data_IF_437209718584
#
_entry.id   IF_437209718584
#
_cell.length_a   1.000
_cell.length_b   1.000
_cell.length_c   1.000
_cell.angle_alpha   90.00
_cell.angle_beta   90.00
_cell.angle_gamma   90.00
#
_symmetry.space_group_name_H-M   'P 1'
#
loop_
_entity.id
_entity.type
_entity.pdbx_description
1 polymer ?
#
# COMPACT_ATOMS: atom_id res chain seq x y z
N UNK A 1 0.18 -13.07 22.23
CA UNK A 1 1.09 -12.66 21.17
C UNK A 1 0.63 -13.74 20.00
N UNK A 2 -0.14 -14.17 19.92
CA UNK A 2 -0.12 -15.45 18.58
C UNK A 2 -1.34 -15.11 17.63
N UNK A 3 -2.21 -14.26 17.44
CA UNK A 3 -3.42 -13.70 16.69
C UNK A 3 -3.27 -12.49 15.83
N UNK A 4 -1.53 -11.95 15.62
CA UNK A 4 -1.74 -10.45 15.32
C UNK A 4 -1.26 -10.94 14.24
N UNK A 5 -1.54 -9.94 12.68
CA UNK A 5 -1.20 -10.47 11.02
C UNK A 5 -1.81 -11.76 10.97
N UNK A 6 -2.85 -11.71 11.24
CA UNK A 6 -3.72 -12.74 10.20
C UNK A 6 -4.51 -12.28 9.34
N UNK A 7 -4.78 -10.72 9.16
CA UNK A 7 -5.59 -10.53 8.45
C UNK A 7 -4.74 -9.23 7.81
N UNK A 8 -4.28 -8.65 7.08
CA UNK A 8 -3.37 -7.86 6.55
C UNK A 8 -3.96 -6.58 4.85
N UNK A 9 -3.70 -5.67 5.31
CA UNK A 9 -4.14 -4.74 4.20
C UNK A 9 -2.93 -4.29 3.38
N UNK A 10 -2.56 -4.47 2.42
CA UNK A 10 -1.65 -4.04 1.80
C UNK A 10 -1.92 -2.56 0.84
N UNK A 11 -1.22 -1.33 0.32
CA UNK A 11 -1.28 -0.76 -0.12
C UNK A 11 -0.62 0.88 -0.50
N UNK A 12 -0.76 1.26 -1.12
CA UNK A 12 0.77 2.34 -1.54
C UNK A 12 0.70 3.33 -1.87
N UNK A 13 0.97 4.58 -1.49
CA UNK A 13 0.95 5.74 -1.43
C UNK A 13 2.38 6.78 -2.25
N UNK A 14 2.28 8.02 -3.17
CA UNK A 14 3.02 8.53 -4.11
C UNK A 14 3.58 9.46 -3.16
N UNK A 15 4.65 9.32 -2.77
CA UNK A 15 5.66 10.62 -2.08
C UNK A 15 6.41 11.64 -3.36
N UNK A 16 5.53 12.82 -3.95
CA UNK A 16 6.32 13.59 -4.46
C UNK A 16 7.72 13.65 -4.42
N UNK A 17 8.53 13.54 -5.60
CA UNK A 17 10.59 13.89 -6.14
C UNK A 17 10.12 15.34 -6.58
N UNK A 18 11.36 16.62 -5.85
CA UNK A 18 11.37 17.44 -6.99
C UNK A 18 11.92 17.25 -8.48
N UNK A 19 10.84 17.75 -9.16
CA UNK A 19 11.05 17.64 -10.77
C UNK A 19 12.21 18.32 -11.46
N UNK A 20 12.29 19.88 -10.76
CA UNK A 20 13.37 20.86 -11.14
C UNK A 20 14.45 20.21 -11.86
N UNK A 21 15.41 20.63 -12.60
CA UNK A 21 16.68 20.20 -12.50
C UNK A 21 17.76 21.63 -12.08
N UNK A 22 17.20 22.62 -11.49
CA UNK A 22 17.66 24.24 -10.91
C UNK A 22 18.60 23.63 -9.77
N UNK A 23 19.29 23.02 -9.81
CA UNK A 23 20.43 22.57 -8.50
C UNK A 23 21.57 22.46 -8.60
N UNK A 24 22.54 22.54 -8.00
CA UNK A 24 23.84 22.33 -8.45
C UNK A 24 24.18 21.62 -9.11
N UNK A 25 23.99 20.41 -9.03
CA UNK A 25 24.41 19.17 -9.92
C UNK A 25 23.52 19.08 -11.26
N UNK A 26 22.46 19.74 -11.69
CA UNK A 26 21.26 20.23 -12.59
C UNK A 26 21.21 18.70 -12.97
N UNK A 27 20.78 18.05 -12.09
CA UNK A 27 19.82 16.76 -11.95
C UNK A 27 18.31 16.21 -11.60
N UNK A 28 17.90 15.63 -11.89
CA UNK A 28 16.95 14.79 -11.32
C UNK A 28 17.62 13.90 -10.09
N UNK A 29 16.36 13.52 -9.08
CA UNK A 29 16.89 12.46 -8.69
C UNK A 29 17.23 11.15 -9.12
N UNK A 30 17.99 9.99 -9.00
CA UNK A 30 17.89 9.04 -10.57
C UNK A 30 17.43 7.69 -9.92
N UNK A 31 16.87 7.93 -8.33
CA UNK A 31 15.99 6.72 -7.83
C UNK A 31 14.77 7.04 -7.55
N UNK A 32 14.41 8.48 -8.47
CA UNK A 32 12.63 8.61 -8.45
C UNK A 32 12.45 8.44 -9.94
N UNK A 33 11.63 7.84 -9.95
CA UNK A 33 10.29 7.51 -11.21
C UNK A 33 9.14 8.35 -11.64
N UNK A 34 8.58 8.30 -13.18
CA UNK A 34 7.39 8.92 -12.71
C UNK A 34 6.19 7.47 -13.45
N UNK A 35 5.11 8.29 -12.72
CA UNK A 35 4.16 7.26 -12.45
C UNK A 35 3.00 8.25 -13.17
N UNK A 36 1.95 7.78 -13.82
CA UNK A 36 0.98 8.22 -14.39
C UNK A 36 -0.61 7.71 -13.37
N UNK A 37 -1.15 8.65 -12.33
CA UNK A 37 -2.34 7.96 -12.20
C UNK A 37 -3.31 9.19 -13.00
N UNK A 38 -4.26 8.50 -12.85
CA UNK A 38 -5.42 8.73 -13.82
C UNK A 38 -4.83 9.64 -15.04
N UNK A 39 -4.99 11.01 -14.82
CA UNK A 39 -4.55 12.11 -15.97
C UNK A 39 -3.12 12.81 -15.76
N UNK A 40 -2.89 12.54 -14.75
CA UNK A 40 -1.84 13.38 -13.82
C UNK A 40 -0.57 12.60 -13.82
N UNK A 41 0.59 12.97 -14.15
CA UNK A 41 1.80 12.99 -14.05
C UNK A 41 2.13 13.03 -13.00
N UNK A 42 3.08 11.87 -11.64
CA UNK A 42 3.71 12.15 -10.39
C UNK A 42 5.32 11.31 -11.12
N UNK A 43 6.10 12.56 -10.48
CA UNK A 43 7.31 12.24 -10.14
C UNK A 43 8.13 12.06 -8.52
N UNK A 44 8.56 10.76 -8.33
CA UNK A 44 8.75 10.74 -6.89
C UNK A 44 8.95 8.88 -6.82
N UNK A 45 8.83 8.79 -5.46
CA UNK A 45 8.73 7.13 -4.62
C UNK A 45 7.43 6.80 -4.47
N UNK A 46 7.34 5.71 -4.58
CA UNK A 46 5.78 4.52 -3.79
C UNK A 46 6.36 4.14 -2.24
N UNK A 47 5.80 4.37 -1.26
CA UNK A 47 5.71 3.66 0.13
C UNK A 47 4.65 2.82 -0.67
N UNK A 48 5.30 1.73 -0.01
CA UNK A 48 4.32 0.28 0.03
C UNK A 48 4.01 -0.23 1.40
N UNK A 49 3.08 -0.12 1.71
CA UNK A 49 2.67 -1.12 3.77
C UNK A 49 2.26 -2.01 3.68
N UNK A 50 2.32 -2.17 4.22
CA UNK A 50 1.75 -3.68 4.84
C UNK A 50 1.15 -3.25 6.24
N UNK A 51 -0.09 -3.37 6.61
CA UNK A 51 -0.93 -2.44 8.01
C UNK A 51 -2.22 -4.14 8.48
N UNK A 52 -2.30 -4.36 9.51
CA UNK A 52 -2.66 -5.06 10.52
C UNK A 52 -4.42 -4.60 10.50
N UNK A 53 -5.31 -5.49 9.71
CA UNK A 53 -6.92 -5.08 9.84
C UNK A 53 -7.21 -4.58 10.85
N UNK A 54 -6.71 -5.26 12.18
CA UNK A 54 -7.92 -5.19 13.48
C UNK A 54 -7.18 -3.89 14.39
N UNK A 55 -5.93 -3.90 14.10
CA UNK A 55 -5.28 -2.84 14.97
C UNK A 55 -5.21 -1.31 13.76
N UNK A 56 -4.97 -1.69 12.62
CA UNK A 56 -4.93 -0.24 11.56
C UNK A 56 -3.07 0.04 11.84
N UNK A 57 -2.26 -0.76 12.46
CA UNK A 57 -1.14 -0.87 12.52
C UNK A 57 -0.10 -0.85 11.18
N UNK A 58 0.83 -0.07 11.31
CA UNK A 58 2.19 -0.25 9.62
C UNK A 58 2.70 -1.65 10.45
N UNK A 59 3.10 -2.64 10.00
CA UNK A 59 3.42 -4.13 10.35
C UNK A 59 4.73 -3.88 9.33
N UNK A 60 4.86 -3.70 8.12
CA UNK A 60 5.85 -3.73 6.47
C UNK A 60 5.46 -2.44 5.59
N UNK A 61 6.75 -1.51 5.81
CA UNK A 61 7.17 -0.53 4.97
C UNK A 61 8.28 -1.05 3.76
N UNK A 62 7.70 -0.73 2.86
CA UNK A 62 8.53 -1.08 1.45
C UNK A 62 8.72 0.12 0.49
N UNK A 63 9.66 0.67 0.03
CA UNK A 63 10.31 2.24 -0.45
C UNK A 63 10.68 1.69 -2.01
N UNK A 64 10.24 2.37 -3.23
CA UNK A 64 10.57 2.49 -4.86
C UNK A 64 10.01 3.43 -5.54
N UNK A 65 10.92 3.18 -6.09
CA UNK A 65 10.86 4.47 -7.37
C UNK A 65 9.07 4.26 -7.99
N UNK A 66 8.42 5.41 -8.24
CA UNK A 66 7.12 5.74 -8.68
C UNK A 66 6.33 4.42 -9.29
N UNK A 67 7.74 4.39 -10.47
CA UNK A 67 6.83 3.13 -11.59
C UNK A 67 6.90 1.94 -11.03
N UNK A 68 6.92 1.50 -10.34
CA UNK A 68 6.98 -0.22 -9.54
C UNK A 68 5.48 -0.34 -9.37
N UNK A 69 5.25 -1.25 -9.87
CA UNK A 69 3.75 -2.08 -10.03
C UNK A 69 3.34 -2.06 -8.36
N UNK A 70 2.53 -1.83 -8.05
CA UNK A 70 1.60 -2.22 -6.37
C UNK A 70 1.89 -3.87 -6.11
N UNK A 71 1.34 -4.50 -7.71
CA UNK A 71 1.17 -6.00 -6.95
C UNK A 71 2.56 -6.52 -7.12
N UNK A 72 3.99 -6.30 -7.35
CA UNK A 72 5.10 -6.54 -7.03
C UNK A 72 5.37 -6.92 -6.33
N UNK A 73 4.97 -5.79 -5.18
CA UNK A 73 5.76 -5.62 -3.82
C UNK A 73 4.90 -6.44 -2.98
N UNK A 74 3.83 -7.36 -3.46
CA UNK A 74 2.78 -7.84 -2.34
C UNK A 74 3.36 -8.91 -1.66
N UNK A 75 4.67 -9.70 -2.23
CA UNK A 75 5.15 -10.75 -1.59
C UNK A 75 5.69 -10.35 -0.53
N UNK A 76 6.59 -8.81 -0.26
CA UNK A 76 7.58 -8.17 0.62
C UNK A 76 6.77 -7.53 1.54
N UNK A 77 5.24 -7.52 1.13
CA UNK A 77 5.01 -7.08 2.30
C UNK A 77 4.61 -8.13 3.10
N UNK A 78 4.34 -9.07 2.53
CA UNK A 78 3.51 -10.31 3.61
C UNK A 78 4.35 -10.59 4.78
N UNK A 79 3.81 -11.27 5.47
CA UNK A 79 5.21 -11.62 6.75
C UNK A 79 5.15 -13.36 6.81
N UNK A 80 4.00 -13.48 5.81
CA UNK A 80 3.83 -15.56 6.05
C UNK A 80 3.01 -16.00 6.76
N UNK A 81 2.24 -14.89 8.40
CA UNK A 81 1.89 -15.72 8.75
C UNK A 81 -0.16 -15.53 8.91
N UNK A 82 -0.68 -14.55 7.40
CA UNK A 82 -1.40 -14.25 6.96
C UNK A 82 -2.47 -15.10 6.42
N UNK A 83 -3.94 -14.85 7.01
CA UNK A 83 -5.06 -15.82 6.55
C UNK A 83 -5.42 -15.33 5.10
N UNK A 84 -5.68 -14.19 5.63
CA UNK A 84 -6.38 -13.09 4.30
C UNK A 84 -5.68 -11.56 4.15
N UNK A 85 -5.60 -10.95 2.73
CA UNK A 85 -5.14 -10.25 2.40
C UNK A 85 -5.66 -9.03 1.75
N UNK A 86 -6.10 -7.98 1.47
CA UNK A 86 -6.83 -6.85 1.16
C UNK A 86 -6.27 -6.19 0.24
N UNK A 87 -6.40 -5.89 -0.63
CA UNK A 87 -5.84 -4.52 -1.70
C UNK A 87 -6.49 -4.24 -2.40
N UNK A 88 -6.31 -3.02 -3.49
CA UNK A 88 -7.13 -2.34 -3.93
C UNK A 88 -6.84 -3.48 -5.32
N UNK A 89 -7.37 -2.86 -6.43
CA UNK A 89 -7.16 -3.31 -7.98
C UNK A 89 -6.26 -3.00 -8.65
N UNK A 90 -5.16 -2.24 -7.71
CA UNK A 90 -3.92 -2.59 -8.21
C UNK A 90 -3.04 -3.96 -7.66
N UNK A 91 -3.59 -4.82 -6.67
CA UNK A 91 -3.16 -5.98 -6.72
C UNK A 91 -3.76 -6.96 -7.54
N UNK A 92 -4.36 -6.75 -8.33
CA UNK A 92 -4.83 -8.07 -8.96
C UNK A 92 -4.55 -9.12 -9.58
N UNK A 93 -4.22 -9.99 -9.36
CA UNK A 93 -3.21 -11.10 -10.00
C UNK A 93 -1.99 -11.74 -9.00
N UNK A 94 -1.75 -10.75 -8.22
CA UNK A 94 -1.38 -10.82 -6.88
C UNK A 94 -0.72 -13.10 -6.36
N UNK A 95 -2.29 -12.98 -6.52
CA UNK A 95 -2.30 -14.64 -6.15
C UNK A 95 -1.44 -15.51 -7.08
N UNK A 96 -1.21 -15.28 -8.38
CA UNK A 96 -0.84 -15.91 -9.45
C UNK A 96 0.27 -15.67 -9.89
N UNK A 97 1.08 -14.61 -9.27
CA UNK A 97 2.25 -14.94 -9.30
C UNK A 97 3.16 -15.57 -8.95
N UNK A 98 4.73 -16.17 -9.58
CA UNK A 98 5.44 -16.81 -8.85
C UNK A 98 6.02 -16.56 -7.51
N UNK A 99 6.65 -15.14 -7.12
CA UNK A 99 6.85 -14.89 -6.30
C UNK A 99 5.76 -14.77 -4.98
N UNK A 100 4.36 -15.50 -4.95
CA UNK A 100 3.24 -15.33 -4.01
C UNK A 100 3.04 -16.52 -3.24
N UNK A 101 3.34 -15.81 -2.08
CA UNK A 101 2.79 -16.49 -0.98
C UNK A 101 1.25 -17.05 -0.43
N UNK A 102 1.28 -18.39 -1.12
CA UNK A 102 0.02 -18.56 -1.49
C UNK A 102 -0.42 -19.61 -0.31
N UNK A 103 0.58 -20.08 1.03
CA UNK A 103 0.14 -20.43 2.33
C UNK A 103 1.35 -20.39 3.21
N UNK A 104 0.25 -20.13 4.32
CA UNK A 104 0.82 -18.98 5.47
C UNK A 104 1.96 -20.29 5.89
N UNK A 105 2.87 -19.81 7.10
CA UNK A 105 3.73 -20.96 8.06
C UNK A 105 3.01 -22.08 8.51
N UNK A 106 1.65 -21.99 8.79
CA UNK A 106 0.64 -23.17 9.13
C UNK A 106 0.37 -24.28 8.34
N UNK A 107 0.77 -24.06 7.28
CA UNK A 107 0.28 -24.68 5.70
C UNK A 107 -1.18 -24.33 4.81
N UNK A 108 -1.70 -22.95 5.81
CA UNK A 108 -3.17 -22.99 5.61
C UNK A 108 -3.46 -21.65 3.93
N UNK A 109 -3.87 -21.78 3.37
CA UNK A 109 -4.47 -21.27 2.24
C UNK A 109 -4.82 -19.70 2.43
N UNK A 110 -3.61 -18.79 2.11
CA UNK A 110 -4.27 -17.71 2.02
C UNK A 110 -5.10 -17.04 1.00
N UNK A 111 -6.16 -16.34 1.56
CA UNK A 111 -7.23 -15.88 1.00
C UNK A 111 -6.67 -14.05 0.47
N UNK A 112 -6.66 -14.16 -0.96
CA UNK A 112 -6.54 -12.82 -1.65
C UNK A 112 -7.66 -12.32 -1.40
N UNK A 113 -8.05 -11.30 -1.34
CA UNK A 113 -9.39 -10.53 -1.42
C UNK A 113 -9.16 -9.03 -1.44
N UNK A 114 -8.47 -9.05 -3.12
CA UNK A 114 -8.32 -7.54 -3.74
C UNK A 114 -9.85 -7.58 -4.26
N UNK A 115 -9.94 -5.70 -4.48
CA UNK A 115 -10.91 -5.29 -5.15
C UNK A 115 -11.09 -5.43 -6.64
N UNK A 116 -12.22 -5.44 -7.16
CA UNK A 116 -12.87 -5.61 -8.69
C UNK A 116 -12.54 -4.27 -8.82
N UNK A 117 -12.64 -4.28 -10.37
CA UNK A 117 -12.74 -2.78 -10.91
C UNK A 117 -14.02 -2.61 -11.27
N UNK A 118 -14.76 -1.72 -10.92
CA UNK A 118 -16.00 -0.81 -11.53
C UNK A 118 -16.48 -2.03 -13.04
N UNK A 119 -15.75 -1.51 -13.96
CA UNK A 119 -15.59 -2.67 -15.08
C UNK A 119 -16.37 -4.02 -14.98
N UNK A 120 -15.15 -4.81 -14.30
CA UNK A 120 -15.88 -6.18 -14.49
C UNK A 120 -16.70 -6.29 -13.46
N UNK A 121 -17.56 -5.34 -12.78
CA UNK A 121 -18.73 -5.81 -11.61
C UNK A 121 -19.90 -5.58 -12.75
N UNK A 122 -19.76 -4.81 -13.70
CA UNK A 122 -20.92 -4.12 -14.74
C UNK A 122 -20.94 -5.44 -15.73
N UNK A 123 -19.83 -5.93 -15.79
CA UNK A 123 -20.04 -6.88 -17.13
C UNK A 123 -20.84 -8.41 -16.40
N UNK A 124 -21.52 -8.03 -15.35
CA UNK A 124 -21.85 -9.36 -14.71
C UNK A 124 -23.42 -8.95 -14.84
N UNK A 125 -24.51 -10.40 -14.42
CA UNK A 125 -25.83 -10.04 -14.52
C UNK A 125 -26.24 -9.17 -13.81
N UNK A 126 -27.36 -8.30 -13.76
CA UNK A 126 -27.66 -7.21 -13.15
C UNK A 126 -28.28 -8.03 -11.79
N UNK A 127 -29.07 -8.94 -11.71
CA UNK A 127 -28.90 -9.85 -10.35
C UNK A 127 -28.10 -9.71 -9.36
N UNK A 128 -26.95 -10.66 -10.17
CA UNK A 128 -25.86 -10.55 -9.36
C UNK A 128 -24.50 -9.24 -8.92
N UNK A 129 -24.95 -8.12 -9.19
CA UNK A 129 -24.12 -6.81 -9.63
C UNK A 129 -24.85 -6.35 -7.57
N UNK A 130 -25.52 -6.27 -7.43
CA UNK A 130 -26.01 -6.02 -5.93
C UNK A 130 -25.06 -6.43 -5.10
N UNK A 131 -25.05 -7.92 -4.94
CA UNK A 131 -23.98 -8.45 -3.84
C UNK A 131 -22.87 -8.38 -4.43
N UNK A 132 -22.36 -8.14 -5.81
CA UNK A 132 -21.18 -8.12 -6.03
C UNK A 132 -20.34 -6.25 -5.26
N UNK A 133 -21.35 -5.12 -5.48
CA UNK A 133 -21.16 -4.46 -4.89
C UNK A 133 -20.95 -4.35 -3.46
N UNK A 134 -22.24 -4.73 -2.56
CA UNK A 134 -22.05 -5.57 -1.47
C UNK A 134 -20.50 -5.92 -1.09
N UNK A 135 -20.24 -6.95 -1.40
CA UNK A 135 -18.52 -7.69 -1.02
C UNK A 135 -17.95 -6.46 -1.67
N UNK A 136 -17.57 -5.80 -2.25
CA UNK A 136 -16.57 -4.90 -2.57
C UNK A 136 -16.54 -3.57 -1.76
N UNK A 137 -17.61 -3.43 -1.28
CA UNK A 137 -17.73 -2.24 -0.24
C UNK A 137 -17.30 -2.77 1.06
N UNK A 138 -17.83 -3.85 1.36
CA UNK A 138 -17.17 -4.35 2.14
C UNK A 138 -15.86 -4.34 2.81
N UNK A 139 -14.86 -4.84 1.42
CA UNK A 139 -13.54 -4.92 1.22
C UNK A 139 -12.81 -3.09 1.35
N UNK A 140 -13.56 -2.47 0.47
CA UNK A 140 -13.32 -0.94 0.82
C UNK A 140 -13.29 -0.37 2.39
N UNK A 141 -14.43 -0.61 2.96
CA UNK A 141 -14.41 -0.28 4.30
C UNK A 141 -13.13 -0.89 5.47
N UNK A 142 -12.91 -2.57 4.87
CA UNK A 142 -11.76 -2.73 5.58
C UNK A 142 -10.58 -1.65 5.31
N UNK A 143 -10.19 -1.53 3.93
CA UNK A 143 -8.91 -1.16 3.29
C UNK A 143 -8.89 0.55 3.67
N UNK A 144 -9.82 1.08 4.18
CA UNK A 144 -10.28 2.27 4.62
C UNK A 144 -8.96 2.69 5.79
N UNK A 145 -8.83 1.82 6.44
CA UNK A 145 -8.09 1.89 7.87
C UNK A 145 -6.32 2.53 7.40
N UNK A 146 -6.33 2.22 6.13
CA UNK A 146 -5.00 2.39 5.57
C UNK A 146 -4.66 3.62 5.08
N UNK A 147 -5.92 4.71 4.75
CA UNK A 147 -5.81 6.13 4.65
C UNK A 147 -5.43 6.46 6.03
N UNK A 148 -5.86 6.28 7.34
CA UNK A 148 -5.36 6.56 8.42
C UNK A 148 -4.19 7.22 8.83
N UNK A 149 -3.27 6.15 8.24
CA UNK A 149 -1.84 5.68 8.00
C UNK A 149 -1.52 7.16 7.57
N UNK A 150 -2.00 6.91 6.08
CA UNK A 150 -1.38 8.04 5.07
C UNK A 150 -2.04 9.57 5.70
N UNK A 151 -2.48 9.92 6.03
CA UNK A 151 -3.41 10.79 6.61
C UNK A 151 -2.15 11.31 7.47
N UNK A 152 -1.82 10.43 8.92
CA UNK A 152 -0.45 10.59 9.76
C UNK A 152 0.32 11.20 8.63
N UNK A 153 1.30 10.81 7.88
CA UNK A 153 2.43 11.13 7.24
C UNK A 153 2.32 11.84 6.50
N UNK A 154 1.38 12.46 5.84
CA UNK A 154 1.10 13.48 4.42
C UNK A 154 0.60 14.41 5.23
N UNK A 155 -0.48 14.61 6.32
CA UNK A 155 -1.10 15.39 6.54
C UNK A 155 -0.70 15.70 8.21
N UNK A 156 -0.37 15.30 9.19
CA UNK A 156 0.19 15.41 10.65
C UNK A 156 1.59 15.87 10.42
N UNK A 157 2.67 14.72 9.66
CA UNK A 157 3.98 15.02 9.14
C UNK A 157 4.31 16.21 8.33
N UNK A 158 3.45 16.16 7.57
CA UNK A 158 3.56 16.73 5.81
C UNK A 158 4.39 16.54 5.15
N UNK A 159 4.50 15.38 4.98
CA UNK A 159 5.46 14.43 4.15
C UNK A 159 4.87 14.19 2.84
N UNK A 160 4.47 14.91 2.19
CA UNK A 160 3.60 14.63 0.61
C UNK A 160 5.14 14.69 -0.17
N UNK A 161 6.14 15.34 0.11
CA UNK A 161 7.43 15.63 -1.26
C UNK A 161 8.51 15.62 -0.14
N UNK A 162 9.35 14.88 -1.19
CA UNK A 162 10.73 14.47 -0.53
C UNK A 162 11.66 16.02 -0.18
N UNK A 163 12.53 15.33 0.79
CA UNK A 163 13.67 16.27 1.41
C UNK A 163 14.54 16.38 0.65
N UNK A 164 15.00 14.65 0.69
CA UNK A 164 16.02 14.64 0.49
C UNK A 164 16.54 13.74 -1.15
N UNK A 165 17.47 13.41 -1.27
CA UNK A 165 17.92 12.73 -2.64
C UNK A 165 18.18 11.04 -1.77
N UNK A 166 17.59 10.07 -3.31
CA UNK A 166 18.10 8.91 -2.81
C UNK A 166 17.22 7.74 -2.23
N UNK A 167 16.81 6.83 -3.02
CA UNK A 167 16.04 5.80 -2.14
C UNK A 167 16.68 5.43 -1.14
N UNK A 168 17.29 4.97 -0.69
CA UNK A 168 18.15 4.22 0.89
C UNK A 168 17.48 5.73 2.25
N UNK A 169 17.94 6.94 1.31
CA UNK A 169 17.25 8.11 2.27
C UNK A 169 15.97 8.09 2.43
N UNK A 170 15.20 7.92 1.62
CA UNK A 170 13.59 8.18 1.68
C UNK A 170 13.48 6.71 1.86
N UNK A 171 13.48 5.21 2.37
CA UNK A 171 13.50 4.28 2.83
C UNK A 171 13.48 4.38 4.29
N UNK A 172 14.78 4.82 5.13
CA UNK A 172 14.93 5.27 6.42
C UNK A 172 14.28 6.47 7.00
N UNK A 173 13.29 7.58 5.98
CA UNK A 173 12.61 8.67 6.53
C UNK A 173 11.21 8.15 6.59
N UNK A 174 10.76 7.70 5.57
CA UNK A 174 9.20 6.58 5.43
C UNK A 174 9.22 5.92 7.02
N UNK A 175 10.12 4.58 6.91
CA UNK A 175 10.44 3.86 7.87
C UNK A 175 9.81 4.47 9.37
N UNK A 176 10.71 5.67 9.44
CA UNK A 176 10.64 6.23 10.89
C UNK A 176 9.48 7.24 10.90
N UNK A 177 9.08 7.85 10.22
CA UNK A 177 7.32 8.41 9.94
C UNK A 177 6.17 7.12 10.07
N UNK A 178 6.42 6.44 9.49
CA UNK A 178 5.44 4.72 9.61
C UNK A 178 5.31 4.81 11.31
N UNK A 179 6.64 4.63 11.31
CA UNK A 179 6.71 3.70 13.10
C UNK A 179 6.13 5.62 14.15
N UNK A 180 6.38 6.69 14.39
CA UNK A 180 6.12 7.49 14.45
C UNK A 180 4.63 7.32 14.50
N UNK A 181 3.89 7.15 13.09
CA UNK A 181 2.26 7.08 12.90
C UNK A 181 1.82 5.63 13.74
N UNK A 182 2.50 4.54 13.70
CA UNK A 182 1.73 3.94 14.75
C UNK A 182 1.89 4.12 16.77
N UNK A 183 2.26 5.08 16.78
CA UNK A 183 2.52 5.55 17.94
C UNK A 183 1.55 6.23 18.31
N UNK A 184 0.97 7.42 17.43
CA UNK A 184 -0.37 7.96 16.99
C UNK A 184 -1.16 7.70 17.11
N UNK A 185 -1.58 6.10 16.11
CA UNK A 185 -2.36 5.70 16.07
C UNK A 185 -3.18 4.29 17.34
N UNK A 186 -1.76 3.74 17.71
CA UNK A 186 -2.03 3.09 19.36
C UNK A 186 -2.46 4.08 20.08
N UNK A 187 -1.91 5.16 20.52
CA UNK A 187 -2.47 6.25 21.47
C UNK A 187 -3.89 6.57 21.65
N UNK A 188 -4.80 6.39 20.40
CA UNK A 188 -5.92 6.73 20.23
C UNK A 188 -6.96 5.81 20.91
N UNK A 189 -7.68 6.50 21.88
CA UNK A 189 -8.98 5.72 22.68
C UNK A 189 -9.95 5.14 21.88
N UNK A 190 -9.99 4.12 22.17
CA UNK A 190 -11.39 3.52 21.03
C UNK A 190 -13.06 3.51 21.50
#
# INVERSE_FOLDING_TARGET
>A
LGDVYKRQIVDSTIIAAPSSTKNQGKQRDPDAHQVKKGNTWHFGYKAHVGVDKDTGLVHTVEVTGANTHDVVMTSKLLTGDEESVYGDSGYLGADKREDSIRRNRQGRSIRYRINRRPSQIRKNPTRAQGQLKCREHEKSSIRAKVEHVFAVVKGRFRYRKTRYRGLRKQTAKLNMLFALANLILADRPC
#
